data_IF_550823471574
#
_entry.id   IF_550823471574
#
_cell.length_a   1.000
_cell.length_b   1.000
_cell.length_c   1.000
_cell.angle_alpha   90.00
_cell.angle_beta   90.00
_cell.angle_gamma   90.00
#
_symmetry.space_group_name_H-M   'P 1'
#
loop_
_entity.id
_entity.type
_entity.pdbx_description
1 polymer ?
#
# COMPACT_ATOMS: atom_id res chain seq x y z
N UNK A 1 -85.51 27.12 26.10
CA UNK A 1 -84.03 26.56 26.30
C UNK A 1 -83.55 25.53 25.21
N UNK A 2 -84.43 24.56 24.89
CA UNK A 2 -84.37 23.74 24.04
C UNK A 2 -83.33 23.76 22.49
N UNK A 3 -84.24 25.30 22.11
CA UNK A 3 -84.38 24.96 20.87
C UNK A 3 -82.66 25.81 20.75
N UNK A 4 -82.57 26.82 21.71
CA UNK A 4 -81.64 27.63 22.04
C UNK A 4 -80.63 26.76 21.61
N UNK A 5 -80.19 25.78 22.26
CA UNK A 5 -79.34 24.08 22.46
C UNK A 5 -78.88 23.78 21.23
N UNK A 6 -80.12 23.27 20.63
CA UNK A 6 -79.91 22.97 19.68
C UNK A 6 -79.21 23.66 18.26
N UNK A 7 -79.59 24.57 17.97
CA UNK A 7 -78.71 25.90 17.57
C UNK A 7 -77.09 25.75 17.60
N UNK A 8 -77.04 25.78 18.90
CA UNK A 8 -75.72 25.75 19.17
C UNK A 8 -74.78 24.74 18.46
N UNK A 9 -75.58 23.17 19.15
CA UNK A 9 -74.80 21.89 18.12
C UNK A 9 -74.38 22.25 17.35
N UNK A 10 -75.74 22.60 16.40
CA UNK A 10 -75.48 22.94 14.75
C UNK A 10 -74.10 23.95 14.10
N UNK A 11 -74.35 24.93 14.84
CA UNK A 11 -73.33 25.86 14.85
C UNK A 11 -71.90 25.06 15.00
N UNK A 12 -71.32 24.78 16.08
CA UNK A 12 -70.60 23.50 16.66
C UNK A 12 -70.19 22.51 15.55
N UNK A 13 -70.96 21.85 14.93
CA UNK A 13 -70.93 20.76 14.07
C UNK A 13 -70.67 21.51 12.59
N UNK A 14 -71.25 22.74 12.00
CA UNK A 14 -70.64 23.26 10.77
C UNK A 14 -69.22 23.85 11.25
N UNK A 15 -69.15 24.19 12.23
CA UNK A 15 -67.31 24.68 12.66
C UNK A 15 -66.67 23.77 12.41
N UNK A 16 -66.90 22.29 13.23
CA UNK A 16 -66.22 21.29 13.15
C UNK A 16 -65.98 20.11 11.76
N UNK A 17 -67.17 20.66 10.82
CA UNK A 17 -66.77 20.42 9.44
C UNK A 17 -65.66 21.00 8.49
N UNK A 18 -66.03 22.70 8.60
CA UNK A 18 -65.13 23.51 8.20
C UNK A 18 -63.44 22.98 8.64
N UNK A 19 -63.39 22.68 9.65
CA UNK A 19 -62.03 22.93 10.44
C UNK A 19 -61.73 20.94 10.06
N UNK A 20 -62.32 20.36 9.72
CA UNK A 20 -62.02 19.18 9.64
C UNK A 20 -61.19 19.50 7.79
N UNK A 21 -62.39 19.39 6.97
CA UNK A 21 -62.04 19.77 5.66
C UNK A 21 -60.58 20.76 5.60
N UNK A 22 -60.27 22.04 6.48
CA UNK A 22 -58.82 22.36 6.18
C UNK A 22 -57.87 21.40 7.13
N UNK A 23 -58.10 20.60 8.03
CA UNK A 23 -56.94 19.91 8.20
C UNK A 23 -56.64 19.06 7.22
N UNK A 24 -57.70 18.12 6.42
CA UNK A 24 -57.44 17.41 5.58
C UNK A 24 -56.49 17.90 4.14
N UNK A 25 -56.78 18.81 3.82
CA UNK A 25 -56.29 19.86 2.86
C UNK A 25 -54.65 19.99 3.05
N UNK A 26 -54.77 20.06 4.55
CA UNK A 26 -53.36 20.81 4.64
C UNK A 26 -52.68 19.65 5.15
N UNK A 27 -53.01 18.05 5.39
CA UNK A 27 -52.58 16.70 5.37
C UNK A 27 -52.09 16.26 4.32
N UNK A 28 -52.79 16.73 2.85
CA UNK A 28 -52.84 16.55 1.37
C UNK A 28 -51.21 17.32 0.92
N UNK A 29 -51.65 18.95 1.26
CA UNK A 29 -50.07 19.33 0.96
C UNK A 29 -49.18 19.40 1.87
N UNK A 30 -48.66 18.77 2.85
CA UNK A 30 -47.98 18.42 3.34
C UNK A 30 -47.09 17.01 2.99
N UNK A 31 -48.32 15.95 2.71
CA UNK A 31 -48.23 15.07 2.44
C UNK A 31 -47.41 14.97 0.65
N UNK A 32 -47.88 15.90 -0.34
CA UNK A 32 -47.61 16.59 -1.25
C UNK A 32 -45.86 16.84 -1.40
N UNK A 33 -45.69 18.00 -0.40
CA UNK A 33 -44.48 18.68 0.20
C UNK A 33 -43.76 17.63 0.48
N UNK A 34 -43.58 16.83 1.35
CA UNK A 34 -42.98 16.06 1.39
C UNK A 34 -42.58 14.71 0.60
N UNK A 35 -43.32 14.54 -0.23
CA UNK A 35 -43.28 13.47 -1.78
C UNK A 35 -41.89 14.19 -2.13
N UNK A 36 -42.41 15.80 -2.60
CA UNK A 36 -41.60 16.72 -3.33
C UNK A 36 -40.05 16.74 -2.82
N UNK A 37 -40.04 16.80 -1.51
CA UNK A 37 -38.73 17.22 -1.11
C UNK A 37 -37.59 15.89 -1.19
N UNK A 38 -38.49 14.77 -0.69
CA UNK A 38 -37.45 13.04 -0.95
C UNK A 38 -37.06 13.57 -2.32
N UNK A 39 -38.09 13.37 -3.23
CA UNK A 39 -37.66 13.22 -4.87
C UNK A 39 -36.32 14.13 -4.73
N UNK A 40 -36.20 15.44 -4.82
CA UNK A 40 -35.04 16.59 -4.20
C UNK A 40 -34.14 15.47 -3.83
N UNK A 41 -34.42 15.26 -2.30
CA UNK A 41 -33.11 15.00 -1.97
C UNK A 41 -32.46 13.62 -2.39
N UNK A 42 -33.31 12.55 -2.60
CA UNK A 42 -32.63 11.40 -3.99
C UNK A 42 -31.82 12.03 -4.80
N UNK A 43 -32.86 13.23 -5.82
CA UNK A 43 -31.49 13.43 -6.95
C UNK A 43 -30.61 14.09 -6.11
N UNK A 44 -30.43 15.17 -5.05
CA UNK A 44 -29.53 15.18 -5.01
C UNK A 44 -28.08 14.65 -4.39
N UNK A 45 -28.79 13.56 -3.57
CA UNK A 45 -27.84 12.46 -3.56
C UNK A 45 -27.11 11.73 -4.40
N UNK A 46 -28.21 11.65 -5.22
CA UNK A 46 -27.44 10.74 -6.53
C UNK A 46 -26.74 11.43 -7.45
N UNK A 47 -26.74 12.99 -7.21
CA UNK A 47 -25.64 14.03 -8.38
C UNK A 47 -24.44 13.83 -7.00
N UNK A 48 -24.36 13.75 -5.78
CA UNK A 48 -23.13 13.69 -4.77
C UNK A 48 -22.76 12.42 -5.05
N UNK A 49 -23.44 11.35 -5.25
CA UNK A 49 -22.44 10.49 -5.78
C UNK A 49 -21.65 9.99 -6.40
N UNK A 50 -22.46 10.72 -7.37
CA UNK A 50 -21.78 10.43 -9.16
C UNK A 50 -20.52 11.16 -8.67
N UNK A 51 -20.03 12.28 -8.59
CA UNK A 51 -19.34 13.48 -8.55
C UNK A 51 -18.44 12.66 -7.41
N UNK A 52 -18.58 12.31 -6.66
CA UNK A 52 -17.44 11.38 -5.42
C UNK A 52 -16.82 10.20 -6.44
N UNK A 53 -17.75 9.37 -6.71
CA UNK A 53 -16.90 8.40 -7.50
C UNK A 53 -16.51 8.30 -8.84
N UNK A 54 -16.62 9.57 -9.27
CA UNK A 54 -15.77 9.94 -10.52
C UNK A 54 -14.44 10.45 -10.06
N UNK A 55 -14.53 11.51 -8.96
CA UNK A 55 -13.30 12.35 -8.43
C UNK A 55 -12.54 10.97 -7.83
N UNK A 56 -13.29 9.70 -7.05
CA UNK A 56 -12.13 7.98 -6.80
C UNK A 56 -11.44 8.12 -7.76
N UNK A 57 -11.90 7.66 -8.89
CA UNK A 57 -11.97 6.95 -9.99
C UNK A 57 -10.37 7.49 -10.57
N UNK A 58 -10.82 9.21 -10.79
CA UNK A 58 -9.78 9.95 -11.28
C UNK A 58 -8.31 10.13 -10.00
N UNK A 59 -8.68 10.04 -8.82
CA UNK A 59 -7.42 9.71 -7.77
C UNK A 59 -6.92 8.47 -7.82
N UNK A 60 -7.36 7.11 -8.13
CA UNK A 60 -6.94 6.27 -8.75
C UNK A 60 -6.51 5.68 -9.82
N UNK A 61 -6.82 6.22 -10.41
CA UNK A 61 -6.10 6.61 -12.09
C UNK A 61 -4.63 7.07 -11.82
N UNK A 62 -4.95 8.04 -11.43
CA UNK A 62 -3.40 9.22 -11.08
C UNK A 62 -2.43 8.29 -10.20
N UNK A 63 -2.87 7.60 -9.08
CA UNK A 63 -1.95 6.62 -7.97
C UNK A 63 -1.31 5.71 -9.18
N UNK A 64 -2.09 4.76 -9.96
CA UNK A 64 -1.57 4.01 -10.73
C UNK A 64 -0.67 4.30 -11.39
N UNK A 65 -0.82 5.56 -12.13
CA UNK A 65 -0.08 6.00 -12.86
C UNK A 65 1.60 6.09 -12.33
N UNK A 66 1.42 7.05 -11.39
CA UNK A 66 2.72 7.34 -10.29
C UNK A 66 3.49 5.85 -9.82
N UNK A 67 2.17 4.47 -9.24
CA UNK A 67 2.71 3.17 -9.25
C UNK A 67 3.46 2.67 -10.58
N UNK A 68 3.58 3.03 -11.64
CA UNK A 68 3.63 2.06 -12.73
C UNK A 68 4.99 3.10 -13.00
N UNK A 69 5.46 4.33 -12.92
CA UNK A 69 6.49 5.29 -12.86
C UNK A 69 7.82 4.96 -12.05
N UNK A 70 7.25 4.68 -10.88
CA UNK A 70 8.06 4.39 -9.68
C UNK A 70 8.26 2.67 -10.50
N UNK A 71 7.81 1.94 -10.42
CA UNK A 71 8.14 0.37 -10.73
C UNK A 71 9.18 0.56 -12.16
N UNK A 72 8.58 1.25 -13.21
CA UNK A 72 9.93 1.67 -14.29
C UNK A 72 10.94 1.97 -13.96
N UNK A 73 11.16 3.05 -12.89
CA UNK A 73 12.07 3.84 -12.17
C UNK A 73 12.71 2.48 -11.84
N UNK A 74 12.61 1.67 -11.13
CA UNK A 74 13.10 0.68 -9.92
C UNK A 74 13.75 -0.08 -11.17
N UNK A 75 12.89 -0.81 -11.88
CA UNK A 75 13.52 -1.64 -12.79
C UNK A 75 14.79 -1.59 -13.71
N UNK A 76 14.64 0.02 -14.07
CA UNK A 76 16.02 0.50 -14.60
C UNK A 76 17.05 0.36 -13.54
N UNK A 77 17.02 0.76 -12.57
CA UNK A 77 18.04 0.59 -11.08
C UNK A 77 18.18 -0.56 -11.31
N UNK A 78 17.40 -1.77 -11.00
CA UNK A 78 17.91 -2.75 -11.00
C UNK A 78 18.41 -3.23 -11.99
N UNK A 79 18.17 -3.16 -13.26
CA UNK A 79 18.98 -3.46 -14.57
C UNK A 79 20.50 -2.75 -14.41
N UNK A 80 20.70 -1.53 -14.26
CA UNK A 80 21.86 -0.85 -14.15
C UNK A 80 22.80 -1.47 -12.96
N UNK A 81 22.58 -2.05 -11.82
CA UNK A 81 22.79 -2.25 -10.57
C UNK A 81 23.62 -4.19 -11.45
N UNK A 82 22.51 -4.46 -11.72
CA UNK A 82 22.61 -6.12 -12.69
C UNK A 82 23.41 -6.03 -13.84
N UNK A 83 24.10 -5.14 -14.62
CA UNK A 83 25.27 -4.51 -15.26
C UNK A 83 26.53 -4.25 -14.74
N UNK A 84 25.98 -3.77 -14.15
CA UNK A 84 27.56 -2.95 -13.39
C UNK A 84 28.03 -4.16 -12.36
N UNK A 85 27.18 -5.00 -11.79
CA UNK A 85 28.08 -6.25 -11.27
C UNK A 85 27.94 -7.60 -11.78
N UNK A 86 27.56 -7.54 -13.01
CA UNK A 86 28.40 -8.42 -14.33
C UNK A 86 29.35 -7.93 -14.95
N UNK A 87 29.81 -6.50 -14.95
CA UNK A 87 31.01 -6.45 -14.97
C UNK A 87 32.42 -7.06 -14.88
N UNK A 88 32.95 -7.57 -16.12
CA UNK A 88 34.23 -9.09 -15.80
C UNK A 88 34.90 -8.30 -15.08
N UNK A 89 35.21 -7.27 -14.93
CA UNK A 89 36.32 -6.52 -13.79
C UNK A 89 36.43 -7.19 -12.30
N UNK A 90 34.89 -7.62 -12.11
CA UNK A 90 35.12 -8.56 -10.37
C UNK A 90 35.11 -9.69 -10.83
N UNK A 91 34.54 -10.29 -11.67
CA UNK A 91 34.73 -11.71 -11.72
C UNK A 91 36.48 -12.44 -12.59
N UNK A 92 37.04 -11.51 -13.03
CA UNK A 92 38.28 -12.29 -13.52
C UNK A 92 39.28 -12.17 -12.36
N UNK A 93 39.78 -11.66 -11.34
CA UNK A 93 40.65 -11.13 -10.23
C UNK A 93 40.39 -11.77 -9.03
N UNK A 94 40.89 -12.84 -8.93
CA UNK A 94 40.60 -13.27 -7.06
C UNK A 94 41.28 -12.48 -6.67
N UNK A 95 41.61 -11.57 -6.14
CA UNK A 95 42.48 -10.85 -5.08
C UNK A 95 41.97 -10.68 -3.70
N UNK A 96 42.56 -11.43 -2.76
CA UNK A 96 42.70 -11.01 -1.46
C UNK A 96 43.52 -10.76 -1.05
N UNK A 97 43.53 -9.57 -0.06
CA UNK A 97 44.28 -8.72 0.48
C UNK A 97 45.54 -9.89 0.93
N UNK A 98 46.77 -9.28 1.14
CA UNK A 98 48.22 -10.52 1.26
C UNK A 98 47.88 -10.58 2.63
N UNK A 99 47.73 -9.98 3.40
CA UNK A 99 47.55 -9.95 5.14
C UNK A 99 46.66 -11.40 5.19
N UNK A 100 46.03 -11.05 4.83
CA UNK A 100 44.38 -12.20 4.95
C UNK A 100 44.64 -13.36 3.87
N UNK A 101 45.33 -13.39 2.81
CA UNK A 101 46.24 -15.00 2.12
C UNK A 101 47.26 -15.51 3.19
N UNK A 102 47.57 -14.51 3.72
CA UNK A 102 49.09 -15.12 4.91
C UNK A 102 48.32 -15.54 6.04
N UNK A 103 47.01 -14.76 6.58
CA UNK A 103 46.22 -15.74 7.95
C UNK A 103 45.62 -16.92 7.55
N UNK A 104 45.20 -17.05 6.20
CA UNK A 104 44.24 -18.17 5.93
C UNK A 104 45.65 -19.22 5.67
N UNK A 105 46.50 -18.99 4.92
CA UNK A 105 47.66 -20.02 5.02
C UNK A 105 48.23 -20.32 6.32
N UNK A 106 47.92 -19.41 7.51
CA UNK A 106 48.86 -19.93 8.40
C UNK A 106 47.25 -21.02 9.57
N UNK A 107 46.51 -20.75 9.08
CA UNK A 107 45.57 -21.59 9.43
C UNK A 107 45.20 -22.90 8.48
N UNK A 108 46.21 -23.28 7.46
CA UNK A 108 45.59 -24.28 6.53
C UNK A 108 45.24 -24.45 5.76
N UNK A 109 44.52 -23.20 5.33
CA UNK A 109 43.72 -23.13 3.79
C UNK A 109 44.67 -22.42 3.02
N UNK A 110 45.35 -23.30 2.36
CA UNK A 110 45.53 -23.68 0.97
C UNK A 110 45.00 -22.57 -0.23
N UNK A 111 45.10 -21.49 -0.34
CA UNK A 111 44.72 -21.11 -1.93
C UNK A 111 45.89 -21.84 -3.30
N UNK A 112 45.41 -22.53 -3.71
CA UNK A 112 46.08 -23.20 -4.93
C UNK A 112 46.58 -22.63 -5.97
N UNK A 113 47.58 -21.95 -5.88
CA UNK A 113 48.06 -20.79 -6.89
C UNK A 113 48.58 -21.50 -7.97
N UNK A 114 46.81 -22.12 -9.25
CA UNK A 114 47.27 -23.03 -9.86
C UNK A 114 45.28 -22.39 -10.80
N UNK A 115 44.92 -20.89 -11.10
CA UNK A 115 44.30 -20.96 -12.53
C UNK A 115 42.73 -21.47 -12.72
N UNK A 116 42.56 -22.28 -11.61
CA UNK A 116 40.66 -22.73 -11.74
C UNK A 116 40.96 -23.25 -9.66
N UNK A 117 40.21 -22.04 -9.30
CA UNK A 117 39.80 -22.03 -7.60
C UNK A 117 38.78 -23.08 -7.38
N UNK A 118 38.98 -24.48 -6.83
CA UNK A 118 37.57 -25.12 -6.02
C UNK A 118 37.00 -24.01 -5.52
N UNK A 119 35.65 -23.52 -5.34
CA UNK A 119 34.76 -23.74 -3.85
C UNK A 119 35.70 -23.79 -2.64
N UNK A 120 35.82 -23.05 -1.69
CA UNK A 120 36.25 -23.24 -0.39
C UNK A 120 35.31 -23.48 0.34
N UNK A 121 35.62 -24.70 1.15
CA UNK A 121 34.41 -25.52 2.03
C UNK A 121 33.89 -24.71 3.19
N UNK A 122 32.70 -24.69 2.82
CA UNK A 122 32.51 -23.20 4.12
C UNK A 122 32.81 -23.70 5.95
N UNK A 123 32.94 -25.03 5.77
CA UNK A 123 32.89 -25.74 7.49
C UNK A 123 34.76 -25.49 7.65
N UNK A 124 35.75 -25.41 6.48
CA UNK A 124 37.15 -25.17 6.96
C UNK A 124 37.52 -23.62 7.00
N UNK A 125 36.74 -22.46 6.28
CA UNK A 125 36.86 -21.49 6.50
C UNK A 125 36.04 -20.89 8.11
N UNK A 126 35.11 -21.85 8.12
CA UNK A 126 34.55 -21.40 9.86
C UNK A 126 35.61 -21.62 11.52
N UNK A 127 36.00 -22.86 10.92
CA UNK A 127 37.04 -23.60 11.93
C UNK A 127 38.15 -22.75 12.05
N UNK A 128 38.91 -22.06 11.12
CA UNK A 128 40.18 -21.21 10.40
C UNK A 128 39.78 -19.89 11.60
N UNK A 129 38.30 -19.55 11.29
CA UNK A 129 38.42 -18.09 11.51
C UNK A 129 37.53 -18.28 13.09
N UNK A 130 37.00 -19.58 13.80
CA UNK A 130 36.51 -19.68 15.46
C UNK A 130 37.21 -19.08 16.21
N UNK A 131 38.73 -18.56 16.23
CA UNK A 131 39.29 -17.96 16.98
C UNK A 131 38.96 -16.45 16.91
N UNK A 132 39.17 -15.59 15.87
CA UNK A 132 38.54 -14.19 15.55
C UNK A 132 36.86 -13.69 16.44
N UNK A 133 37.26 -12.34 16.62
CA UNK A 133 36.00 -11.86 17.00
C UNK A 133 34.52 -11.97 16.13
N UNK A 134 33.27 -11.68 16.53
CA UNK A 134 32.49 -11.70 15.40
C UNK A 134 32.48 -10.85 14.25
N UNK A 135 32.40 -9.93 14.56
CA UNK A 135 32.55 -8.42 13.93
C UNK A 135 34.10 -8.87 13.16
N UNK A 136 35.40 -9.26 13.28
CA UNK A 136 36.32 -9.89 12.30
C UNK A 136 35.95 -10.94 11.49
N UNK A 137 34.86 -12.07 11.85
CA UNK A 137 34.55 -13.19 10.90
C UNK A 137 33.61 -12.77 9.81
N UNK A 138 32.70 -11.49 10.19
CA UNK A 138 31.89 -11.05 9.24
C UNK A 138 32.76 -10.41 8.42
N UNK A 139 33.74 -9.55 8.63
CA UNK A 139 34.39 -8.76 7.87
C UNK A 139 35.08 -10.36 6.93
N UNK A 140 36.32 -11.01 7.23
CA UNK A 140 36.32 -11.92 6.34
C UNK A 140 35.70 -12.69 5.65
N UNK A 141 34.99 -13.37 6.28
CA UNK A 141 33.60 -13.80 4.61
C UNK A 141 32.80 -13.06 4.34
N UNK A 142 32.89 -11.74 4.25
CA UNK A 142 32.38 -10.62 3.67
C UNK A 142 33.65 -10.60 2.21
N UNK A 143 34.60 -10.23 2.76
CA UNK A 143 35.99 -10.23 1.49
C UNK A 143 35.89 -11.45 1.08
N UNK A 144 35.51 -12.86 0.96
CA UNK A 144 35.36 -13.66 0.61
C UNK A 144 34.94 -14.31 -0.21
N UNK A 145 33.54 -13.86 0.02
CA UNK A 145 32.30 -13.55 -0.66
C UNK A 145 32.67 -12.71 -2.24
N UNK A 146 33.04 -11.53 -1.67
CA UNK A 146 33.32 -10.97 -2.74
C UNK A 146 34.86 -10.36 -3.94
N UNK A 147 35.41 -11.88 -2.81
CA UNK A 147 36.66 -12.53 -3.90
C UNK A 147 36.17 -13.77 -4.81
N UNK A 148 34.77 -13.96 -4.40
CA UNK A 148 34.57 -15.22 -5.10
C UNK A 148 35.15 -16.35 -4.53
N UNK A 149 35.54 -16.73 -3.71
CA UNK A 149 36.32 -17.85 -3.17
C UNK A 149 35.23 -18.67 -2.02
N UNK A 150 33.85 -17.78 -1.85
CA UNK A 150 32.76 -18.87 -1.28
C UNK A 150 31.61 -18.66 -2.10
N UNK A 151 30.59 -19.32 -2.18
CA UNK A 151 29.26 -19.78 -3.34
C UNK A 151 28.27 -19.73 -2.02
#
# INVERSE_FOLDING_TARGET
MKEKTMLELTETMERLEAVAEALEQAAERIAEQQVALAAEAQQSVGRIVATVETAREAELERRLAEAEGQIASAERKIAELTAAAASPVVQGRVTLPAGMATMLAKQGVALDAGGSFPSMESSAIDGALASLSIEQRIAVKSELLRAGLMS
#
